data_IF_717231108127
#
_entry.id   IF_717231108127
#
_cell.length_a   1.000
_cell.length_b   1.000
_cell.length_c   1.000
_cell.angle_alpha   90.00
_cell.angle_beta   90.00
_cell.angle_gamma   90.00
#
_symmetry.space_group_name_H-M   'P 1'
#
loop_
_entity.id
_entity.type
_entity.pdbx_description
1 polymer ?
#
# COMPACT_ATOMS: atom_id res chain seq x y z
N UNK A 1 13.87 -23.09 7.25
CA UNK A 1 12.67 -23.38 7.94
C UNK A 1 12.41 -21.67 8.43
N UNK A 2 11.26 -21.40 6.98
CA UNK A 2 11.02 -19.53 7.43
C UNK A 2 9.95 -20.09 8.62
N UNK A 3 10.38 -19.35 9.31
CA UNK A 3 9.02 -18.92 10.47
C UNK A 3 8.00 -18.53 10.31
N UNK A 4 6.90 -18.30 11.08
CA UNK A 4 5.95 -18.05 11.11
C UNK A 4 5.45 -16.77 10.61
N UNK A 5 6.91 -15.90 10.60
CA UNK A 5 6.45 -14.27 10.36
C UNK A 5 6.92 -14.02 9.19
N UNK A 6 7.30 -15.11 7.80
CA UNK A 6 8.27 -14.43 7.04
C UNK A 6 7.36 -14.68 5.81
N UNK A 7 6.64 -13.95 4.88
CA UNK A 7 5.91 -14.07 3.42
C UNK A 7 7.03 -15.21 2.47
N UNK A 8 6.38 -15.66 1.87
CA UNK A 8 7.15 -16.62 0.78
C UNK A 8 6.94 -15.76 -0.20
N UNK A 9 7.26 -16.49 -1.95
CA UNK A 9 7.45 -15.97 -3.24
C UNK A 9 8.31 -14.11 -3.74
N UNK A 10 8.47 -14.20 -4.79
CA UNK A 10 8.72 -12.76 -5.52
C UNK A 10 8.30 -11.40 -4.88
N UNK A 11 6.97 -11.42 -4.20
CA UNK A 11 6.62 -10.24 -3.75
C UNK A 11 6.97 -10.61 -2.32
N UNK A 12 6.29 -11.32 -1.68
CA UNK A 12 6.50 -11.56 -0.26
C UNK A 12 7.30 -11.61 0.46
N UNK A 13 8.72 -11.97 -0.27
CA UNK A 13 10.10 -11.75 0.06
C UNK A 13 10.53 -10.32 0.02
N UNK A 14 9.88 -9.48 -0.54
CA UNK A 14 10.53 -7.96 -0.96
C UNK A 14 9.90 -7.24 0.21
N UNK A 15 8.47 -7.55 0.57
CA UNK A 15 7.83 -6.68 1.38
C UNK A 15 8.34 -6.52 3.11
N UNK A 16 9.48 -7.40 2.99
CA UNK A 16 10.23 -6.90 4.30
C UNK A 16 10.94 -6.20 4.17
N UNK A 17 11.45 -5.43 3.14
CA UNK A 17 12.37 -4.60 2.87
C UNK A 17 11.88 -3.44 2.26
N UNK A 18 10.43 -2.88 1.57
CA UNK A 18 9.82 -2.10 1.55
C UNK A 18 9.77 -0.63 2.01
N UNK A 19 9.79 -0.71 2.85
CA UNK A 19 10.01 0.80 3.87
C UNK A 19 11.11 1.56 3.44
N UNK A 20 12.41 0.56 3.24
CA UNK A 20 13.30 1.42 3.01
C UNK A 20 13.92 1.76 1.16
N UNK A 21 12.64 1.46 0.35
CA UNK A 21 13.13 1.47 -0.70
C UNK A 21 12.66 2.68 -1.38
N UNK A 22 13.65 3.41 -2.16
CA UNK A 22 12.96 4.96 -2.73
C UNK A 22 11.63 4.65 -3.33
N UNK A 23 11.11 6.10 -3.45
CA UNK A 23 10.07 6.35 -4.32
C UNK A 23 10.06 6.14 -6.17
N UNK A 24 10.12 5.72 -6.79
CA UNK A 24 10.38 6.07 -8.27
C UNK A 24 9.44 6.45 -8.73
N UNK A 25 9.28 6.51 -10.20
CA UNK A 25 8.05 6.72 -11.40
C UNK A 25 7.58 5.57 -11.63
N UNK A 26 6.20 5.56 -11.15
CA UNK A 26 5.43 4.54 -11.21
C UNK A 26 4.39 4.67 -12.14
N UNK A 27 3.49 3.50 -12.69
CA UNK A 27 2.38 3.47 -13.32
C UNK A 27 0.96 3.64 -12.82
N UNK A 28 0.22 5.04 -12.79
CA UNK A 28 -0.88 5.09 -12.29
C UNK A 28 -2.18 3.40 -12.27
N UNK A 29 -3.15 3.44 -11.11
CA UNK A 29 -3.82 2.39 -11.41
C UNK A 29 -4.98 3.01 -11.43
N UNK A 30 -6.05 2.68 -11.97
CA UNK A 30 -7.27 2.92 -11.74
C UNK A 30 -8.10 2.25 -10.01
N UNK A 31 -8.54 3.25 -9.72
CA UNK A 31 -9.36 3.40 -8.02
C UNK A 31 -10.29 4.03 -7.56
N UNK A 32 -11.08 3.67 -7.48
CA UNK A 32 -12.48 4.58 -6.68
C UNK A 32 -11.81 4.67 -5.47
N UNK A 33 -11.71 6.07 -5.23
CA UNK A 33 -11.76 6.27 -3.50
C UNK A 33 -12.54 6.97 -2.81
N UNK A 34 -13.25 6.51 -2.50
CA UNK A 34 -14.08 6.64 -1.16
C UNK A 34 -14.09 7.61 -0.71
N UNK A 35 -15.41 8.41 -0.74
CA UNK A 35 -15.58 9.84 0.21
C UNK A 35 -15.55 9.50 1.82
N UNK A 36 -14.17 9.37 2.53
CA UNK A 36 -13.79 9.05 3.60
C UNK A 36 -13.65 10.75 3.98
N UNK A 37 -13.90 10.44 5.16
CA UNK A 37 -14.11 11.74 6.28
C UNK A 37 -12.52 11.35 6.89
N UNK A 38 -11.40 12.38 6.69
CA UNK A 38 -9.99 11.85 6.85
C UNK A 38 -10.57 12.44 8.42
N UNK A 39 -11.40 12.99 8.83
CA UNK A 39 -11.10 13.11 10.66
C UNK A 39 -11.28 11.72 11.50
N UNK A 40 -10.39 11.27 12.01
CA UNK A 40 -10.62 9.79 13.16
C UNK A 40 -9.95 9.06 12.26
N UNK A 41 -9.17 9.24 11.67
CA UNK A 41 -8.78 8.04 10.39
C UNK A 41 -7.08 7.85 11.68
N UNK A 42 -7.06 6.53 12.01
CA UNK A 42 -5.74 5.98 12.52
C UNK A 42 -5.02 6.14 10.98
N UNK A 43 -3.19 6.52 11.99
CA UNK A 43 -2.12 6.73 11.40
C UNK A 43 -1.89 5.68 9.58
N UNK A 44 -2.18 4.39 10.26
CA UNK A 44 -1.93 3.19 8.85
C UNK A 44 -3.12 3.71 7.79
N UNK A 45 -4.45 3.72 8.26
CA UNK A 45 -5.68 4.42 7.36
C UNK A 45 -5.10 5.65 6.63
N UNK A 46 -4.93 6.87 6.79
CA UNK A 46 -4.42 7.90 6.60
C UNK A 46 -3.34 7.57 5.67
N UNK A 47 -1.93 6.55 5.92
CA UNK A 47 -1.18 6.45 4.92
C UNK A 47 -1.54 5.35 3.85
N UNK A 48 -2.95 4.63 4.09
CA UNK A 48 -3.70 4.11 2.89
C UNK A 48 -4.09 5.25 1.66
N UNK A 49 -4.61 5.89 2.11
CA UNK A 49 -5.33 6.70 1.43
C UNK A 49 -4.66 7.80 0.88
N UNK A 50 -3.44 8.16 1.30
CA UNK A 50 -2.41 9.02 0.65
C UNK A 50 -1.10 8.43 -0.44
N UNK A 51 -1.34 7.15 -0.01
CA UNK A 51 -0.72 6.38 -0.96
C UNK A 51 -1.68 5.53 -2.12
N UNK A 52 -2.80 5.35 -1.77
CA UNK A 52 -3.93 5.41 -3.08
C UNK A 52 -3.90 6.78 -4.16
N UNK A 53 -4.21 7.99 -3.20
CA UNK A 53 -4.17 9.39 -4.04
C UNK A 53 -3.24 9.13 -4.69
N UNK A 54 -1.50 8.79 -4.49
CA UNK A 54 -0.19 9.10 -5.51
C UNK A 54 -0.73 8.14 -7.07
N UNK A 55 -1.19 6.88 -5.97
CA UNK A 55 -0.95 5.70 -7.32
C UNK A 55 -1.96 6.40 -8.21
N UNK A 56 -3.14 6.84 -7.91
CA UNK A 56 -4.07 7.30 -9.27
C UNK A 56 -3.63 8.58 -9.67
N UNK A 57 -2.65 9.37 -9.09
CA UNK A 57 -2.30 10.27 -9.82
C UNK A 57 -0.89 10.38 -10.33
N UNK A 58 0.11 9.68 -10.26
CA UNK A 58 1.08 9.10 -10.59
C UNK A 58 2.45 9.59 -9.94
N UNK A 59 2.06 10.89 -8.82
CA UNK A 59 3.04 11.71 -8.27
C UNK A 59 3.41 10.98 -7.44
N UNK A 60 5.12 11.29 -7.36
CA UNK A 60 5.67 10.65 -6.33
C UNK A 60 5.98 11.67 -4.76
N UNK A 61 6.11 13.06 -5.52
CA UNK A 61 6.34 14.27 -5.05
C UNK A 61 6.10 13.70 -3.63
N UNK A 62 4.32 13.64 -3.18
CA UNK A 62 3.86 13.56 -1.80
C UNK A 62 4.13 12.67 -1.02
N UNK A 63 4.86 11.44 -1.32
CA UNK A 63 4.96 10.05 -0.68
C UNK A 63 6.62 10.05 -0.09
N UNK A 64 7.42 10.42 -0.66
CA UNK A 64 9.03 10.41 -0.62
C UNK A 64 9.49 10.76 0.68
N UNK A 65 8.55 11.49 1.66
CA UNK A 65 8.82 12.03 3.12
C UNK A 65 8.21 11.25 4.14
N UNK A 66 6.98 10.09 3.39
CA UNK A 66 6.38 9.37 4.58
C UNK A 66 6.66 8.15 4.50
N UNK A 67 7.15 7.49 5.57
CA UNK A 67 7.29 6.15 6.15
C UNK A 67 6.16 5.53 6.50
N UNK A 68 6.05 4.28 5.65
CA UNK A 68 4.94 3.26 6.64
C UNK A 68 5.43 3.46 8.27
N UNK A 69 4.83 3.48 8.75
CA UNK A 69 4.78 3.41 10.65
C UNK A 69 4.74 2.05 10.66
N UNK A 70 5.80 1.62 11.95
CA UNK A 70 6.26 0.05 12.26
C UNK A 70 4.78 -0.69 12.32
N UNK A 71 4.71 -2.17 12.08
CA UNK A 71 4.32 -2.77 11.59
C UNK A 71 2.98 -3.15 13.26
N UNK A 72 1.81 -2.72 12.87
CA UNK A 72 0.92 -2.81 14.57
C UNK A 72 -0.47 -3.35 13.73
N UNK A 73 -0.79 -4.20 14.53
CA UNK A 73 -1.84 -4.95 14.96
C UNK A 73 -2.85 -5.10 14.07
N UNK A 74 -3.21 -4.64 12.46
CA UNK A 74 -4.37 -4.90 11.83
C UNK A 74 -3.19 -5.69 10.85
N UNK A 75 -3.07 -7.14 11.02
CA UNK A 75 -2.53 -8.20 9.52
C UNK A 75 -2.85 -7.67 8.46
N UNK A 76 -4.09 -7.44 7.85
CA UNK A 76 -3.95 -6.86 6.33
C UNK A 76 -3.65 -5.82 6.11
N UNK A 77 -4.25 -4.42 6.80
CA UNK A 77 -4.26 -3.51 6.50
C UNK A 77 -2.31 -3.11 6.32
N UNK A 78 -1.69 -3.45 7.37
CA UNK A 78 -0.37 -3.07 7.49
C UNK A 78 0.39 -4.18 6.36
N UNK A 79 0.11 -5.22 6.07
CA UNK A 79 0.15 -6.13 4.54
C UNK A 79 -0.31 -4.92 3.26
N UNK A 80 -1.38 -4.50 2.99
CA UNK A 80 -1.76 -3.82 1.89
C UNK A 80 -1.12 -2.56 1.50
N UNK A 81 -0.77 -1.58 2.62
CA UNK A 81 0.06 -0.71 2.32
C UNK A 81 1.56 -1.52 2.72
N UNK A 82 2.27 -2.19 2.78
CA UNK A 82 3.92 -2.34 2.32
C UNK A 82 3.67 -3.04 0.84
N UNK A 83 2.60 -3.63 0.78
CA UNK A 83 2.07 -3.97 -1.29
C UNK A 83 2.02 -2.80 -1.74
N UNK A 84 1.66 -1.98 -1.38
CA UNK A 84 1.25 -0.40 -1.99
C UNK A 84 2.78 0.16 -2.13
N UNK A 85 3.64 0.13 -1.15
CA UNK A 85 4.57 1.00 -0.51
C UNK A 85 5.62 0.30 -1.89
N UNK A 86 5.79 -1.12 -1.74
CA UNK A 86 6.62 -2.18 -2.79
C UNK A 86 6.08 -1.59 -3.91
N UNK A 87 4.89 -1.27 -4.69
CA UNK A 87 4.53 -0.86 -5.78
C UNK A 87 5.09 0.35 -6.58
N UNK A 88 4.96 1.29 -5.18
CA UNK A 88 6.18 2.74 -5.96
C UNK A 88 7.29 3.00 -5.86
N UNK A 89 7.81 1.53 -5.95
CA UNK A 89 9.39 1.50 -5.22
C UNK A 89 9.87 0.71 -6.84
N UNK A 90 9.14 0.28 -7.58
CA UNK A 90 8.94 -0.47 -8.90
C UNK A 90 8.77 0.08 -9.81
N UNK A 91 10.16 0.67 -11.14
CA UNK A 91 9.91 1.26 -12.38
C UNK A 91 8.44 0.66 -13.52
N UNK A 92 9.10 -0.72 -13.08
CA UNK A 92 8.55 -1.33 -14.28
C UNK A 92 7.80 -2.48 -13.39
N UNK A 93 6.82 -2.53 -12.76
CA UNK A 93 5.73 -3.43 -12.58
C UNK A 93 5.52 -4.93 -13.06
N UNK A 94 5.79 -6.55 -12.97
CA UNK A 94 5.24 -7.16 -13.42
C UNK A 94 4.07 -7.15 -13.08
N UNK A 95 3.13 -8.32 -14.24
CA UNK A 95 1.62 -8.36 -13.81
C UNK A 95 0.99 -8.70 -12.52
N UNK A 96 1.68 -9.77 -11.32
CA UNK A 96 1.64 -9.88 -10.28
C UNK A 96 1.27 -8.83 -9.14
N UNK A 97 2.35 -8.04 -9.26
CA UNK A 97 2.45 -6.60 -8.54
C UNK A 97 1.39 -6.05 -9.33
N UNK A 98 0.72 -5.52 -10.65
CA UNK A 98 -0.61 -4.94 -11.03
C UNK A 98 -1.39 -5.57 -10.57
N UNK A 99 -1.99 -6.76 -10.57
CA UNK A 99 -3.12 -7.63 -9.65
C UNK A 99 -3.25 -7.61 -8.55
N UNK A 100 -1.86 -7.99 -7.59
CA UNK A 100 -1.99 -7.18 -6.40
C UNK A 100 -2.49 -6.15 -5.65
N UNK A 101 -1.94 -4.98 -6.52
CA UNK A 101 -2.31 -3.39 -5.91
C UNK A 101 -3.79 -3.55 -6.49
N UNK A 102 -4.15 -3.72 -8.05
CA UNK A 102 -5.54 -3.60 -8.44
C UNK A 102 -6.59 -4.39 -7.47
N UNK A 103 -6.30 -6.04 -6.76
CA UNK A 103 -7.12 -6.49 -5.76
C UNK A 103 -7.14 -5.38 -4.52
N UNK A 104 -6.35 -4.83 -4.01
CA UNK A 104 -6.00 -3.59 -2.80
C UNK A 104 -7.03 -3.05 -3.05
N UNK A 105 -7.05 -1.83 -4.37
CA UNK A 105 -7.74 -0.90 -4.66
C UNK A 105 -9.20 -0.86 -4.94
N UNK A 106 -9.71 -2.37 -5.48
CA UNK A 106 -10.85 -2.13 -5.98
C UNK A 106 -11.79 -2.72 -4.78
N UNK A 107 -11.00 -3.98 -3.91
CA UNK A 107 -11.57 -5.15 -3.12
C UNK A 107 -11.57 -4.70 -2.09
N UNK A 108 -10.33 -3.94 -1.41
CA UNK A 108 -10.06 -3.80 -0.13
C UNK A 108 -11.01 -2.84 0.27
N UNK A 109 -10.24 -1.45 -0.38
CA UNK A 109 -10.39 -0.34 -0.47
C UNK A 109 -11.79 0.37 0.21
N UNK A 110 -12.62 -0.18 -0.60
CA UNK A 110 -14.24 0.02 -0.27
C UNK A 110 -14.43 -0.75 1.38
N UNK A 111 -14.04 -1.67 1.15
CA UNK A 111 -14.23 -2.46 2.94
C UNK A 111 -13.28 -1.86 4.10
N UNK A 112 -12.39 -1.14 3.89
CA UNK A 112 -12.00 -0.59 4.76
C UNK A 112 -12.60 0.90 4.89
N UNK A 113 -13.21 1.69 4.35
CA UNK A 113 -13.61 2.57 4.88
C UNK A 113 -15.02 2.53 5.71
N UNK A 114 -15.54 1.76 5.61
CA UNK A 114 -16.65 1.53 6.64
C UNK A 114 -16.09 0.86 7.99
N UNK A 115 -14.82 0.92 8.44
CA UNK A 115 -14.34 0.60 9.38
C UNK A 115 -14.11 1.61 10.00
N UNK A 116 -15.35 1.97 11.06
CA UNK A 116 -15.12 3.32 12.12
C UNK A 116 -14.39 2.16 13.14
N UNK A 117 -13.40 3.04 13.76
CA UNK A 117 -12.72 3.01 14.89
C UNK A 117 -13.89 3.27 16.14
#
# INVERSE_FOLDING_TARGET
MTGPKSFSGPIGTQLGKCEKLPVVNFESNECEIPEIEQKGLSKDQQYLLDIIYAIKSSSPEDLSVREPGPLSRSRWLTTANRVLRLYLSIENPTDEHKISVSFILKSYMPVCSYIKK
#
